data_IF_302535525807
#
_entry.id   IF_302535525807
#
_cell.length_a   1.000
_cell.length_b   1.000
_cell.length_c   1.000
_cell.angle_alpha   90.00
_cell.angle_beta   90.00
_cell.angle_gamma   90.00
#
_symmetry.space_group_name_H-M   'P 1'
#
loop_
_entity.id
_entity.type
_entity.pdbx_description
1 polymer ?
#
# COMPACT_ATOMS: atom_id res chain seq x y z
N UNK A 1 10.01 12.69 -8.99
CA UNK A 1 9.66 11.80 -8.87
C UNK A 1 7.48 12.15 -9.21
N UNK A 2 7.14 11.79 -9.98
CA UNK A 2 5.60 12.78 -10.52
C UNK A 2 5.21 11.13 -9.60
N UNK A 3 3.46 11.66 -9.22
CA UNK A 3 2.65 11.07 -9.11
C UNK A 3 2.32 9.50 -9.64
N UNK A 4 2.82 9.38 -10.74
CA UNK A 4 2.68 7.95 -11.94
C UNK A 4 3.74 7.08 -11.70
N UNK A 5 5.04 7.71 -11.58
CA UNK A 5 6.31 7.38 -11.26
C UNK A 5 5.86 6.76 -9.88
N UNK A 6 5.36 7.35 -9.00
CA UNK A 6 5.42 6.91 -7.28
C UNK A 6 4.50 5.88 -7.40
N UNK A 7 3.41 5.78 -8.26
CA UNK A 7 2.47 4.61 -8.23
C UNK A 7 3.52 3.46 -8.69
N UNK A 8 3.62 3.57 -9.78
CA UNK A 8 4.70 2.39 -10.60
C UNK A 8 5.30 2.15 -9.93
N UNK A 9 6.18 2.55 -9.05
CA UNK A 9 7.30 1.95 -8.13
C UNK A 9 6.71 1.54 -6.87
N UNK A 10 5.53 1.47 -6.03
CA UNK A 10 5.30 1.18 -5.58
C UNK A 10 4.44 -0.11 -5.55
N UNK A 11 3.68 -0.41 -7.01
CA UNK A 11 3.25 -1.90 -7.61
C UNK A 11 4.38 -2.41 -8.17
N UNK A 12 5.78 -2.03 -8.30
CA UNK A 12 7.04 -2.73 -8.56
C UNK A 12 7.59 -3.76 -7.24
N UNK A 13 7.57 -2.60 -6.10
CA UNK A 13 7.59 -3.44 -5.13
C UNK A 13 6.94 -4.65 -4.08
N UNK A 14 5.19 -3.82 -4.37
CA UNK A 14 4.69 -5.06 -3.82
C UNK A 14 4.10 -6.44 -5.15
N UNK A 15 5.18 -6.37 -6.02
CA UNK A 15 4.70 -7.25 -7.09
C UNK A 15 6.06 -8.33 -7.08
N UNK A 16 6.96 -7.72 -6.19
CA UNK A 16 8.15 -8.31 -6.11
C UNK A 16 8.13 -9.49 -5.10
N UNK A 17 7.05 -9.02 -4.09
CA UNK A 17 6.72 -9.83 -2.57
C UNK A 17 6.23 -11.45 -3.38
N UNK A 18 7.17 -12.29 -3.41
CA UNK A 18 6.50 -13.82 -3.73
C UNK A 18 5.45 -14.77 -3.13
N UNK A 19 5.07 -13.90 -1.54
CA UNK A 19 3.35 -14.30 -1.15
C UNK A 19 2.43 -13.36 -1.96
N UNK A 20 2.76 -12.42 -2.51
CA UNK A 20 1.59 -12.11 -3.20
C UNK A 20 1.28 -12.60 -4.58
N UNK A 21 0.11 -12.61 -4.70
CA UNK A 21 -0.19 -12.81 -5.89
C UNK A 21 -1.50 -11.87 -7.10
N UNK A 22 -2.03 -11.03 -6.12
CA UNK A 22 -2.60 -9.88 -6.95
C UNK A 22 -2.10 -8.78 -5.73
N UNK A 23 -1.85 -7.86 -7.01
CA UNK A 23 -1.14 -6.38 -6.54
C UNK A 23 -2.49 -5.69 -7.27
N UNK A 24 -3.52 -4.76 -6.57
CA UNK A 24 -4.03 -3.62 -6.97
C UNK A 24 -3.99 -2.40 -6.64
N UNK A 25 -4.35 -1.24 -7.86
CA UNK A 25 -4.37 0.02 -7.20
C UNK A 25 -5.56 0.62 -7.06
N UNK A 26 -6.16 0.15 -5.37
CA UNK A 26 -7.69 0.51 -5.74
C UNK A 26 -8.00 0.12 -4.12
N UNK A 27 -8.73 0.78 -3.26
CA UNK A 27 -9.16 0.78 -2.13
C UNK A 27 -10.44 -1.09 -2.38
N UNK A 28 -10.03 -1.48 -1.08
CA UNK A 28 -10.98 -2.81 -0.72
C UNK A 28 -12.31 -3.01 -1.18
N UNK A 29 -13.08 -2.03 -1.19
CA UNK A 29 -14.25 -1.28 -1.76
C UNK A 29 -14.76 -1.49 -3.24
N UNK A 30 -13.44 -1.06 -3.56
CA UNK A 30 -13.55 -0.92 -5.26
C UNK A 30 -13.57 -2.29 -6.02
N UNK A 31 -12.47 -3.25 -5.54
CA UNK A 31 -11.81 -4.44 -6.19
C UNK A 31 -13.44 -5.49 -5.83
N UNK A 32 -13.40 -5.40 -5.01
CA UNK A 32 -15.23 -6.19 -4.54
C UNK A 32 -15.81 -6.06 -5.28
N UNK A 33 -16.60 -5.26 -5.95
CA UNK A 33 -17.44 -4.90 -7.08
C UNK A 33 -16.80 -5.87 -8.46
N UNK A 34 -15.46 -5.68 -8.32
CA UNK A 34 -15.11 -6.66 -9.65
C UNK A 34 -15.61 -7.80 -10.06
N UNK A 35 -16.15 -7.95 -11.61
CA UNK A 35 -16.91 -9.09 -11.99
C UNK A 35 -15.63 -10.64 -11.58
N UNK A 36 -14.44 -10.47 -11.35
CA UNK A 36 -13.57 -11.51 -11.66
C UNK A 36 -12.67 -11.82 -9.87
N UNK A 37 -13.03 -12.55 -9.35
CA UNK A 37 -12.31 -12.85 -8.03
C UNK A 37 -10.67 -12.72 -8.30
N UNK A 38 -10.35 -11.91 -7.20
CA UNK A 38 -8.68 -12.16 -7.37
C UNK A 38 -8.36 -12.45 -6.92
N UNK A 39 -7.01 -13.18 -6.91
CA UNK A 39 -6.25 -14.05 -6.19
C UNK A 39 -5.48 -14.03 -5.17
N UNK A 40 -5.85 -14.57 -3.86
CA UNK A 40 -5.16 -14.05 -3.03
C UNK A 40 -4.00 -15.08 -2.45
N UNK A 41 -2.70 -14.47 -1.59
CA UNK A 41 -2.59 -13.26 -0.78
C UNK A 41 -3.00 -11.70 -1.95
N UNK A 42 -3.98 -11.00 -1.30
CA UNK A 42 -3.72 -9.85 -2.27
C UNK A 42 -3.35 -8.59 -1.60
N UNK A 43 -2.56 -7.93 -2.16
CA UNK A 43 -2.03 -6.42 -2.06
C UNK A 43 -3.22 -5.37 -2.53
N UNK A 44 -3.37 -4.37 -1.60
CA UNK A 44 -4.45 -3.22 -2.34
C UNK A 44 -3.46 -1.96 -1.98
N UNK A 45 -3.62 -0.72 -2.85
CA UNK A 45 -2.97 0.66 -1.78
C UNK A 45 -4.01 1.42 -2.57
N UNK A 46 -4.14 2.65 -2.09
CA UNK A 46 -4.34 3.75 -2.63
C UNK A 46 -3.63 5.04 -1.92
N UNK A 47 -3.75 5.84 -2.72
CA UNK A 47 -3.10 7.54 -2.24
C UNK A 47 -4.62 8.68 -2.76
N UNK A 48 -4.76 8.97 -1.81
CA UNK A 48 -6.20 9.90 -1.37
C UNK A 48 -5.88 11.56 -1.26
N UNK A 49 -4.72 11.48 -0.48
CA UNK A 49 -4.87 12.46 -0.20
C UNK A 49 -3.01 12.98 0.41
N UNK A 50 -2.88 14.17 0.16
CA UNK A 50 -1.29 14.50 0.34
C UNK A 50 -1.12 16.19 0.68
N UNK A 51 -0.12 16.58 0.51
CA UNK A 51 0.36 17.76 0.59
C UNK A 51 1.32 18.63 -0.56
N UNK A 52 1.16 19.63 -0.95
CA UNK A 52 1.99 20.29 -2.30
C UNK A 52 2.52 21.49 -1.12
N UNK A 53 3.44 21.62 -1.12
CA UNK A 53 4.40 22.32 -0.41
C UNK A 53 5.33 22.69 -1.63
N UNK A 54 4.97 24.17 -1.73
CA UNK A 54 5.64 24.84 -2.96
C UNK A 54 7.34 24.94 -2.67
N UNK A 55 8.46 24.32 -3.59
CA UNK A 55 9.89 24.61 -3.24
C UNK A 55 10.23 23.54 -2.14
N UNK A 56 9.84 22.75 -1.53
CA UNK A 56 9.59 21.03 -0.58
C UNK A 56 9.43 20.72 -0.79
N UNK A 57 8.93 19.58 0.41
CA UNK A 57 8.38 18.19 -0.19
C UNK A 57 6.98 18.36 -0.74
N UNK A 58 6.14 17.15 -1.56
CA UNK A 58 5.29 16.81 -1.62
C UNK A 58 4.91 15.69 -0.97
N UNK A 59 3.97 15.88 -0.30
CA UNK A 59 3.52 14.71 1.28
C UNK A 59 2.40 13.67 0.13
N UNK A 60 2.41 12.90 0.71
CA UNK A 60 1.36 11.33 -0.10
C UNK A 60 1.30 10.52 0.86
N UNK A 61 -0.57 10.61 1.34
CA UNK A 61 -0.56 10.08 2.42
C UNK A 61 -1.36 8.42 1.78
N UNK A 62 -0.46 7.30 1.88
CA UNK A 62 -0.68 5.93 1.29
C UNK A 62 -1.63 5.47 2.07
N UNK A 63 -2.64 4.48 1.84
CA UNK A 63 -2.52 3.37 2.46
C UNK A 63 -2.87 1.93 2.06
N UNK A 64 -2.02 0.73 2.72
CA UNK A 64 -1.76 -0.55 1.88
C UNK A 64 -2.95 -1.42 2.79
N UNK A 65 -3.22 -2.19 2.10
CA UNK A 65 -4.39 -3.41 2.45
C UNK A 65 -3.47 -5.21 2.09
N UNK A 66 -3.09 -5.67 3.17
CA UNK A 66 -2.83 -6.93 2.87
C UNK A 66 -3.87 -7.50 3.22
N UNK A 67 -4.38 -8.72 2.38
CA UNK A 67 -5.32 -9.73 2.41
C UNK A 67 -5.61 -11.07 2.19
N UNK A 68 -5.47 -12.20 2.72
CA UNK A 68 -6.37 -13.11 2.54
C UNK A 68 -6.96 -13.93 3.13
N UNK A 69 -7.77 -14.83 2.56
CA UNK A 69 -8.98 -15.77 3.07
C UNK A 69 -8.58 -16.49 4.53
N UNK A 70 -8.93 -16.03 5.52
CA UNK A 70 -9.18 -16.39 6.64
C UNK A 70 -9.69 -17.94 7.24
N UNK A 71 -10.67 -18.44 6.31
CA UNK A 71 -12.08 -19.60 6.49
C UNK A 71 -12.53 -18.63 7.56
N UNK A 72 -13.80 -19.86 7.46
CA UNK A 72 -14.99 -19.59 7.93
C UNK A 72 -14.43 -19.75 9.37
N UNK A 73 -15.68 -18.66 10.26
CA UNK A 73 -15.72 -18.71 11.85
C UNK A 73 -14.26 -18.60 12.33
N UNK A 74 -13.51 -17.59 11.91
CA UNK A 74 -12.02 -17.13 12.30
C UNK A 74 -10.84 -18.24 12.76
N UNK A 75 -11.20 -18.84 11.81
CA UNK A 75 -10.45 -20.60 12.10
C UNK A 75 -8.93 -20.40 11.89
N UNK A 76 -8.53 -19.95 10.72
CA UNK A 76 -7.24 -19.37 10.28
C UNK A 76 -6.56 -17.67 10.91
N UNK A 77 -7.24 -16.80 11.15
CA UNK A 77 -7.36 -15.95 11.24
C UNK A 77 -6.23 -14.86 12.09
N UNK A 78 -5.29 -15.55 13.15
CA UNK A 78 -4.25 -15.11 13.25
C UNK A 78 -3.14 -15.35 12.81
N UNK A 79 -3.10 -16.36 11.75
CA UNK A 79 -2.15 -17.27 11.03
C UNK A 79 -2.45 -16.80 10.05
N UNK A 80 -3.14 -15.56 9.38
CA UNK A 80 -3.25 -15.06 8.10
C UNK A 80 -3.42 -13.25 8.37
N UNK A 81 -3.43 -12.93 10.06
CA UNK A 81 -2.73 -11.73 10.04
C UNK A 81 -0.97 -11.46 10.38
N UNK A 82 -0.73 -12.93 11.02
CA UNK A 82 0.55 -12.96 11.19
C UNK A 82 1.40 -12.89 9.79
N UNK A 83 0.57 -13.57 8.67
CA UNK A 83 1.55 -13.54 7.29
C UNK A 83 1.79 -11.95 6.87
N UNK A 84 0.09 -11.50 6.93
CA UNK A 84 0.19 -10.30 6.44
C UNK A 84 0.96 -9.31 6.77
N UNK A 85 1.04 -9.28 8.16
CA UNK A 85 1.72 -8.62 8.63
C UNK A 85 3.08 -8.66 8.42
N UNK A 86 4.10 -9.46 8.45
CA UNK A 86 5.56 -10.28 7.39
C UNK A 86 5.46 -9.95 6.64
N UNK A 87 4.43 -9.81 5.47
CA UNK A 87 4.54 -9.12 3.87
C UNK A 87 4.94 -7.77 3.95
N UNK A 88 3.86 -6.84 5.01
CA UNK A 88 3.70 -5.68 5.51
C UNK A 88 5.18 -5.11 6.11
N UNK A 89 5.77 -5.77 6.61
CA UNK A 89 7.23 -5.65 7.02
C UNK A 89 8.44 -5.73 6.16
N UNK A 90 7.84 -6.32 5.09
CA UNK A 90 8.81 -6.76 4.58
C UNK A 90 9.12 -5.61 3.00
N UNK A 91 7.45 -5.22 3.17
CA UNK A 91 7.39 -4.43 1.62
C UNK A 91 7.81 -2.66 2.52
N UNK A 92 7.85 -2.37 3.37
CA UNK A 92 7.52 -1.14 4.10
C UNK A 92 9.42 -1.07 4.07
N UNK A 93 10.44 -2.38 4.49
CA UNK A 93 11.65 -2.37 4.85
C UNK A 93 12.19 -2.23 3.13
N UNK A 94 11.53 -2.58 1.75
CA UNK A 94 12.31 -2.12 0.56
C UNK A 94 11.84 -0.54 0.12
N UNK A 95 10.73 -0.32 0.69
CA UNK A 95 10.46 1.06 0.34
C UNK A 95 11.65 2.10 1.21
N UNK A 96 11.96 1.63 2.24
CA UNK A 96 12.70 2.48 3.08
C UNK A 96 14.29 2.57 2.86
N UNK A 97 14.69 1.11 1.92
CA UNK A 97 16.21 0.66 1.70
C UNK A 97 16.27 1.00 0.01
N UNK A 98 14.64 1.10 -0.66
CA UNK A 98 15.04 1.38 -2.14
C UNK A 98 15.45 2.77 -2.40
N UNK A 99 15.01 3.48 -1.94
CA UNK A 99 14.88 4.72 -2.92
C UNK A 99 15.58 6.25 -2.07
N UNK A 100 16.06 6.82 -2.81
CA UNK A 100 17.15 8.65 -3.11
C UNK A 100 15.71 9.52 -3.40
N UNK A 101 14.88 8.88 -3.75
CA UNK A 101 13.82 10.03 -4.01
C UNK A 101 13.00 10.26 -3.16
N UNK A 102 12.40 9.60 -1.91
CA UNK A 102 11.51 9.32 -0.91
C UNK A 102 12.16 9.48 0.43
N UNK A 103 11.10 9.44 1.56
CA UNK A 103 11.48 9.65 2.88
C UNK A 103 10.08 8.75 2.99
N UNK A 104 9.99 7.83 4.00
CA UNK A 104 8.58 7.53 4.66
C UNK A 104 8.33 8.05 6.26
N UNK A 105 7.17 8.00 6.56
CA UNK A 105 7.25 7.92 8.17
C UNK A 105 8.42 6.92 9.07
N UNK A 106 8.99 7.52 10.33
CA UNK A 106 9.82 6.59 11.01
C UNK A 106 8.97 5.20 11.65
N UNK A 107 7.80 5.61 11.54
CA UNK A 107 6.56 4.92 12.42
C UNK A 107 5.36 4.67 12.20
N UNK A 108 5.62 3.58 11.56
CA UNK A 108 3.85 2.95 10.72
C UNK A 108 2.78 2.42 11.42
N UNK A 109 1.80 2.50 12.15
CA UNK A 109 0.84 2.60 12.45
C UNK A 109 0.08 1.32 11.60
N UNK A 110 0.01 0.03 12.46
CA UNK A 110 -1.22 -0.95 11.35
C UNK A 110 -2.25 -1.12 12.31
N UNK A 111 -2.76 -1.79 11.34
CA UNK A 111 -4.31 -2.01 12.04
C UNK A 111 -4.75 -3.84 11.19
N UNK A 112 -4.62 -4.43 12.30
CA UNK A 112 -5.58 -6.13 12.13
C UNK A 112 -6.78 -5.77 11.56
N UNK A 113 -7.15 -6.78 10.62
CA UNK A 113 -7.97 -6.64 9.84
C UNK A 113 -8.75 -8.05 10.30
N UNK A 114 -10.38 -8.03 10.94
CA UNK A 114 -10.47 -9.21 11.46
C UNK A 114 -11.85 -9.63 10.33
N UNK A 115 -12.21 -10.58 9.33
CA UNK A 115 -13.08 -11.11 8.70
C UNK A 115 -14.35 -10.24 8.33
N UNK A 116 -13.65 -9.14 7.68
CA UNK A 116 -14.28 -7.63 6.83
C UNK A 116 -14.39 -8.97 5.81
N UNK A 117 -15.10 -8.06 4.93
CA UNK A 117 -15.79 -7.93 3.45
C UNK A 117 -16.61 -9.55 3.61
N UNK A 118 -17.48 -10.04 2.97
CA UNK A 118 -18.28 -11.04 2.41
C UNK A 118 -17.32 -12.32 2.48
N UNK A 119 -15.89 -12.22 1.85
CA UNK A 119 -15.03 -13.22 1.74
C UNK A 119 -14.19 -13.56 2.96
N UNK A 120 -14.85 -13.58 4.12
CA UNK A 120 -13.89 -13.68 5.43
C UNK A 120 -12.35 -13.70 4.83
N UNK A 121 -12.47 -12.35 4.47
CA UNK A 121 -11.08 -11.79 4.22
C UNK A 121 -10.20 -11.42 5.55
N UNK A 122 -9.01 -11.69 6.00
CA UNK A 122 -8.45 -11.05 7.35
C UNK A 122 -6.91 -10.19 6.80
N UNK A 123 -6.43 -9.62 7.56
CA UNK A 123 -4.90 -9.37 7.08
C UNK A 123 -4.21 -7.94 8.28
N UNK A 124 -3.95 -6.89 7.25
CA UNK A 124 -3.19 -5.95 7.93
C UNK A 124 -3.81 -4.68 7.49
N UNK A 125 -3.97 -3.65 7.60
CA UNK A 125 -3.95 -2.40 6.67
C UNK A 125 -2.92 -1.30 7.63
N UNK A 126 -2.35 -0.80 6.54
CA UNK A 126 -1.25 0.30 6.93
C UNK A 126 -1.60 1.78 6.60
N UNK A 127 -1.45 2.83 7.13
CA UNK A 127 -1.46 3.98 6.83
C UNK A 127 -0.36 4.89 7.26
N UNK A 128 0.24 5.64 6.47
CA UNK A 128 1.32 6.62 6.39
C UNK A 128 1.79 7.54 5.44
N UNK A 129 2.24 8.49 5.95
CA UNK A 129 2.91 9.61 4.87
C UNK A 129 4.39 9.20 4.06
N UNK A 130 4.66 9.54 2.77
CA UNK A 130 5.54 8.96 2.35
C UNK A 130 5.66 10.69 1.69
N UNK A 131 7.20 11.27 1.48
CA UNK A 131 7.35 12.81 1.11
C UNK A 131 8.53 12.40 -0.32
N UNK A 132 8.22 13.31 -1.01
CA UNK A 132 8.60 13.26 -1.78
C UNK A 132 9.50 14.93 -2.21
N UNK A 133 10.72 14.81 -2.32
CA UNK A 133 10.98 16.21 -2.80
C UNK A 133 10.72 16.94 -4.43
N UNK A 134 10.21 17.59 -3.83
CA UNK A 134 9.77 18.36 -5.28
C UNK A 134 10.96 19.05 -5.94
N UNK A 135 11.01 18.88 -7.07
CA UNK A 135 11.67 18.69 -8.45
C UNK A 135 11.11 20.14 -8.90
N UNK A 136 10.11 20.41 -8.99
CA UNK A 136 9.42 21.66 -9.52
C UNK A 136 10.39 22.91 -8.98
N UNK A 137 11.10 23.51 -9.59
CA UNK A 137 11.39 25.04 -9.20
C UNK A 137 10.49 26.14 -10.27
N UNK A 138 9.80 26.68 -9.71
CA UNK A 138 9.13 27.88 -10.49
C UNK A 138 9.20 27.96 -11.99
N UNK A 139 10.44 28.25 -12.16
CA UNK A 139 11.42 28.08 -13.57
C UNK A 139 11.11 27.20 -14.26
N UNK A 140 11.18 26.13 -13.79
CA UNK A 140 10.99 25.34 -14.61
C UNK A 140 9.40 24.67 -15.19
N UNK A 141 8.37 25.31 -14.81
CA UNK A 141 7.06 24.91 -14.94
C UNK A 141 7.28 25.12 -16.38
N UNK A 142 6.51 24.58 -17.56
CA UNK A 142 6.27 24.62 -18.72
C UNK A 142 5.19 25.76 -18.71
N UNK A 143 5.20 26.75 -19.50
CA UNK A 143 4.30 27.29 -19.37
C UNK A 143 2.80 27.36 -21.00
#
# INVERSE_FOLDING_TARGET
MTYKQLTSEIQTILESNKMLHTVKFASPVEWLNWDSQPIFPLASFSINSGALNIGREQVYQIQFWFLDKSGVESEFETEVVSDMHSVAADIISKLRNGANEYTIDPQITWNAISEKFEDYLSGVELTFNLSVKSSFDACDMPV
#
